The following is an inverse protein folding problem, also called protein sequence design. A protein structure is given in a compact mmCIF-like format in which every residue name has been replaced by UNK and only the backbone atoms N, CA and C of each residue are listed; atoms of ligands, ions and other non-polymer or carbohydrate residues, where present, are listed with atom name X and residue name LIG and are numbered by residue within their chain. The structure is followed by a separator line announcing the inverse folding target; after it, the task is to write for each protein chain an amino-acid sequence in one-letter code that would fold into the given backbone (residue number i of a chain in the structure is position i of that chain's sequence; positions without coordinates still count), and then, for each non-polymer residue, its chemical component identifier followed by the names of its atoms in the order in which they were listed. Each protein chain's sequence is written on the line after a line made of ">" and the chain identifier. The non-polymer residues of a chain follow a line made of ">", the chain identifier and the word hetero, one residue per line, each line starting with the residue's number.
data_IF_980419813476
#
_entry.id   IF_980419813476
#
_cell.length_a   1.000
_cell.length_b   1.000
_cell.length_c   1.000
_cell.angle_alpha   90.00
_cell.angle_beta   90.00
_cell.angle_gamma   90.00
#
_symmetry.space_group_name_H-M   'P 1'
#
loop_
_entity.id
_entity.type
_entity.pdbx_description
1 polymer ?
#
# COMPACT_ATOMS: atom_id res chain seq x y z
N UNK A 1 -13.40 -16.98 -5.57
CA UNK A 1 -12.18 -17.37 -4.32
C UNK A 1 -10.83 -16.41 -4.61
N UNK A 2 -11.54 -14.92 -4.08
CA UNK A 2 -10.02 -14.08 -4.41
C UNK A 2 -8.82 -14.63 -3.66
N UNK A 3 -7.83 -14.49 -4.62
CA UNK A 3 -6.20 -14.83 -4.49
C UNK A 3 -6.07 -13.74 -3.75
N UNK A 4 -6.22 -13.31 -2.82
CA UNK A 4 -5.16 -12.38 -2.42
C UNK A 4 -3.72 -13.43 -1.75
N UNK A 5 -2.86 -12.98 -2.42
CA UNK A 5 -1.44 -13.91 -1.82
C UNK A 5 -1.18 -12.88 -0.53
N UNK A 6 -1.49 -13.38 0.39
CA UNK A 6 -1.74 -13.41 1.89
C UNK A 6 -0.66 -13.79 2.70
N UNK A 7 0.35 -14.50 1.64
CA UNK A 7 2.03 -15.65 1.79
C UNK A 7 2.99 -14.48 2.34
N UNK A 8 2.50 -13.26 2.39
CA UNK A 8 3.61 -12.21 2.87
C UNK A 8 2.91 -11.35 4.74
N UNK A 9 1.40 -11.80 4.58
CA UNK A 9 1.13 -11.04 5.95
C UNK A 9 1.12 -11.36 6.73
N UNK A 10 1.75 -12.34 6.79
CA UNK A 10 2.48 -12.76 8.43
C UNK A 10 3.65 -12.07 8.99
N UNK A 11 4.16 -11.44 7.80
CA UNK A 11 5.28 -10.76 8.47
C UNK A 11 4.54 -9.30 8.51
N UNK A 12 3.77 -8.80 7.80
CA UNK A 12 2.78 -7.53 7.91
C UNK A 12 2.32 -7.21 9.33
N UNK A 13 2.08 -8.36 9.91
CA UNK A 13 1.55 -8.71 11.18
C UNK A 13 2.16 -8.17 12.82
N UNK A 14 3.50 -8.21 12.41
CA UNK A 14 4.58 -8.00 13.18
C UNK A 14 4.93 -6.38 13.26
N UNK A 15 4.58 -5.86 11.90
CA UNK A 15 4.48 -4.38 11.62
C UNK A 15 3.15 -3.49 12.03
N UNK A 16 2.29 -3.63 11.57
CA UNK A 16 1.27 -3.41 11.97
C UNK A 16 -0.35 -3.93 12.66
N UNK A 17 -1.08 -2.99 13.19
CA UNK A 17 -2.10 -3.59 13.85
C UNK A 17 -2.98 -4.44 12.96
N UNK A 18 -3.08 -5.71 13.97
CA UNK A 18 -4.21 -6.25 13.05
C UNK A 18 -5.40 -6.25 12.60
N UNK A 19 -6.13 -5.66 13.52
CA UNK A 19 -7.56 -4.42 12.86
C UNK A 19 -6.88 -4.02 11.45
N UNK A 20 -6.11 -3.25 11.08
CA UNK A 20 -5.79 -2.75 9.69
C UNK A 20 -5.92 -3.67 8.72
N UNK A 21 -4.61 -4.60 9.11
CA UNK A 21 -4.56 -5.38 8.04
C UNK A 21 -6.23 -6.86 7.35
N UNK A 22 -6.59 -6.62 8.77
CA UNK A 22 -8.61 -7.46 8.57
C UNK A 22 -8.97 -6.56 8.26
N UNK A 23 -9.18 -5.17 8.02
CA UNK A 23 -10.19 -3.89 7.46
C UNK A 23 -9.19 -4.14 6.08
N UNK A 24 -8.31 -4.21 5.48
CA UNK A 24 -7.69 -4.51 4.30
C UNK A 24 -7.91 -5.97 3.42
N UNK A 25 -7.95 -6.65 4.20
CA UNK A 25 -8.03 -8.38 3.65
C UNK A 25 -9.43 -8.22 3.33
N UNK A 26 -10.69 -7.77 4.39
CA UNK A 26 -11.71 -7.47 4.12
C UNK A 26 -12.64 -6.94 2.90
N UNK A 27 -12.00 -5.53 3.25
CA UNK A 27 -12.03 -5.11 1.42
C UNK A 27 -11.39 -5.59 0.66
N UNK A 28 -10.60 -6.03 0.17
CA UNK A 28 -9.64 -6.49 -0.75
C UNK A 28 -10.45 -7.93 -1.36
N UNK A 29 -11.71 -8.80 -0.51
CA UNK A 29 -12.08 -9.79 -0.67
C UNK A 29 -13.53 -9.86 -1.26
N UNK A 30 -14.31 -8.74 -0.64
CA UNK A 30 -15.26 -8.27 -1.02
C UNK A 30 -15.39 -7.43 -2.94
N UNK A 31 -14.60 -6.81 -3.39
CA UNK A 31 -13.90 -6.57 -4.60
C UNK A 31 -13.04 -7.34 -5.51
N UNK A 32 -12.14 -8.43 -4.62
CA UNK A 32 -11.57 -9.39 -5.82
C UNK A 32 -10.26 -8.49 -6.21
N UNK A 33 -9.86 -7.76 -5.18
CA UNK A 33 -8.95 -6.97 -5.55
C UNK A 33 -7.74 -7.67 -5.07
N UNK A 34 -6.73 -7.63 -5.80
CA UNK A 34 -5.23 -8.00 -5.52
C UNK A 34 -4.25 -6.91 -5.00
N UNK A 35 -4.01 -6.82 -3.45
CA UNK A 35 -2.87 -5.64 -3.20
C UNK A 35 -1.53 -6.31 -3.17
N UNK A 36 -1.05 -5.17 -3.06
CA UNK A 36 0.83 -5.10 -3.40
C UNK A 36 1.34 -3.94 -2.58
N UNK A 37 1.98 -5.04 -1.28
CA UNK A 37 3.13 -4.04 -0.77
C UNK A 37 4.33 -3.21 -1.44
N UNK A 38 4.16 -1.95 -1.82
CA UNK A 38 5.38 -1.15 -2.63
C UNK A 38 5.91 -0.38 -2.15
N UNK A 39 6.98 0.72 -2.65
CA UNK A 39 7.25 1.65 -1.88
C UNK A 39 7.87 1.85 -0.95
N UNK A 40 8.02 2.92 0.13
CA UNK A 40 8.95 3.08 1.05
C UNK A 40 9.10 1.83 1.98
N UNK A 41 7.91 1.05 2.55
CA UNK A 41 7.64 0.38 2.95
C UNK A 41 8.53 -1.08 2.42
N UNK A 42 8.41 -1.69 1.28
CA UNK A 42 9.73 -2.79 0.94
C UNK A 42 10.88 -2.16 1.34
N UNK A 43 11.30 -1.01 0.94
CA UNK A 43 12.67 -0.64 1.58
C UNK A 43 13.03 -0.78 2.27
N UNK A 44 12.39 -0.34 3.29
CA UNK A 44 12.52 -0.29 5.07
C UNK A 44 12.62 -1.79 5.31
N UNK A 45 11.64 -2.66 4.86
CA UNK A 45 11.84 -4.06 5.36
C UNK A 45 12.68 -4.41 4.75
N UNK A 46 13.75 -4.13 3.42
CA UNK A 46 14.64 -5.25 3.09
C UNK A 46 15.89 -4.59 3.77
N UNK A 47 15.69 -3.21 4.24
CA UNK A 47 16.39 -3.13 5.16
C UNK A 47 16.76 -3.59 6.62
N UNK A 48 15.53 -4.22 7.06
CA UNK A 48 15.32 -5.07 8.68
C UNK A 48 15.23 -3.83 9.55
N UNK A 49 14.85 -2.80 8.92
CA UNK A 49 13.43 -1.26 9.69
C UNK A 49 12.18 -1.74 9.91
N UNK A 50 11.69 -1.19 10.76
CA UNK A 50 10.33 -1.35 11.05
C UNK A 50 10.00 -0.36 10.24
N UNK A 51 9.17 -0.35 8.97
CA UNK A 51 8.36 0.31 8.22
C UNK A 51 7.15 1.47 9.18
N UNK A 52 7.12 2.57 9.15
CA UNK A 52 5.93 3.51 9.90
C UNK A 52 4.92 3.63 9.21
N UNK A 53 5.07 3.85 7.94
CA UNK A 53 3.78 3.47 6.74
C UNK A 53 4.03 2.23 6.17
N UNK A 54 2.32 2.17 5.32
CA UNK A 54 2.05 1.13 5.02
C UNK A 54 1.48 1.54 3.47
N UNK A 55 2.52 1.26 2.70
CA UNK A 55 2.63 1.75 0.99
C UNK A 55 1.55 0.79 0.06
N UNK A 56 0.64 0.59 -0.32
CA UNK A 56 0.00 -0.43 -0.86
C UNK A 56 -0.33 0.37 -2.31
N UNK A 57 -0.12 -0.35 -3.63
CA UNK A 57 -0.83 -0.65 -4.86
C UNK A 57 -1.76 -1.65 -4.88
N UNK A 58 -3.29 -1.11 -5.93
CA UNK A 58 -4.15 -1.85 -6.27
C UNK A 58 -4.38 -1.66 -7.92
N UNK A 59 -5.08 -2.60 -8.64
CA UNK A 59 -4.85 -2.66 -9.97
C UNK A 59 -6.00 -1.50 -10.31
N UNK A 60 -6.95 -1.42 -9.71
CA UNK A 60 -7.96 -0.29 -9.64
C UNK A 60 -8.71 0.14 -8.79
N UNK A 61 -9.22 1.18 -8.98
CA UNK A 61 -10.45 1.76 -7.70
C UNK A 61 -10.13 2.04 -6.76
N UNK A 62 -8.79 2.56 -6.77
CA UNK A 62 -8.69 3.31 -5.17
C UNK A 62 -9.28 3.86 -4.02
N UNK A 63 -9.91 4.99 -5.09
CA UNK A 63 -10.84 5.97 -3.95
C UNK A 63 -11.86 5.06 -3.56
N UNK A 64 -12.57 4.19 -3.92
CA UNK A 64 -13.95 3.61 -3.22
C UNK A 64 -13.60 2.58 -2.30
N UNK A 65 -12.09 1.63 -2.95
CA UNK A 65 -11.34 1.06 -2.06
C UNK A 65 -10.96 1.15 -0.75
N UNK A 66 -10.57 2.54 -0.34
CA UNK A 66 -10.26 3.13 0.79
C UNK A 66 -11.15 3.66 2.10
N UNK A 67 -12.60 3.98 0.84
CA UNK A 67 -13.93 4.08 1.43
C UNK A 67 -14.32 3.08 2.47
N UNK A 68 -14.46 1.87 1.84
CA UNK A 68 -14.43 0.64 2.10
C UNK A 68 -13.51 0.16 3.78
N UNK A 69 -12.54 0.48 3.35
CA UNK A 69 -11.19 0.25 4.30
C UNK A 69 -11.97 1.38 5.68
N UNK A 70 -11.78 3.00 5.28
CA UNK A 70 -12.07 4.08 6.23
C UNK A 70 -13.43 3.30 7.24
N UNK A 71 -14.25 3.20 6.43
CA UNK A 71 -15.89 2.31 6.46
C UNK A 71 -15.60 1.07 8.26
N UNK A 72 -14.89 0.35 7.42
CA UNK A 72 -14.40 -1.01 7.88
C UNK A 72 -13.77 -0.72 9.49
N UNK A 73 -12.97 -0.20 9.54
CA UNK A 73 -12.03 0.58 10.59
C UNK A 73 -12.99 1.77 11.75
N UNK A 74 -14.12 2.31 11.06
CA UNK A 74 -14.86 3.06 11.60
C UNK A 74 -14.14 4.57 11.92
N UNK A 75 -13.14 5.14 11.03
CA UNK A 75 -12.75 6.45 11.37
C UNK A 75 -11.08 5.77 10.16
N UNK A 76 -11.17 7.37 9.53
CA UNK A 76 -9.85 7.83 8.80
C UNK A 76 -10.04 8.82 7.87
N UNK A 77 -9.39 9.31 7.13
CA UNK A 77 -9.20 10.52 6.50
C UNK A 77 -8.35 9.94 5.18
N UNK A 78 -8.98 10.40 3.89
CA UNK A 78 -8.78 10.21 2.43
C UNK A 78 -7.76 11.71 1.72
N UNK A 79 -7.09 11.56 1.59
CA UNK A 79 -6.36 12.59 1.25
C UNK A 79 -6.43 12.56 -0.33
N UNK A 80 -6.64 13.38 -1.30
CA UNK A 80 -6.24 13.43 -2.92
C UNK A 80 -5.34 14.76 -3.11
N UNK A 81 -4.34 14.03 -3.43
CA UNK A 81 -3.33 15.34 -3.51
C UNK A 81 -3.18 15.07 -5.60
N UNK A 82 -3.56 16.26 -6.02
CA UNK A 82 -3.30 16.27 -7.48
C UNK A 82 -1.68 15.92 -7.78
N UNK A 83 -1.65 15.12 -8.52
CA UNK A 83 -0.17 14.86 -9.19
C UNK A 83 0.56 15.57 -9.52
N UNK A 84 1.38 16.76 -8.72
CA UNK A 84 2.06 17.67 -9.13
C UNK A 84 3.52 16.61 -10.47
N UNK A 85 3.12 16.93 -11.63
CA UNK A 85 4.27 16.13 -12.19
C UNK A 85 5.12 17.19 -12.35
N UNK A 86 6.20 17.27 -11.47
CA UNK A 86 7.73 17.99 -11.17
C UNK A 86 8.07 17.65 -12.73
N UNK A 87 7.94 18.74 -13.45
CA UNK A 87 9.46 18.26 -14.73
C UNK A 87 10.79 18.19 -14.34
N UNK A 88 11.29 17.16 -13.44
CA UNK A 88 12.33 17.07 -13.21
C UNK A 88 13.33 17.05 -14.57
N UNK A 89 14.53 17.47 -14.22
CA UNK A 89 15.15 17.34 -15.38
C UNK A 89 15.52 15.95 -16.14
N UNK A 90 15.39 15.78 -17.28
CA UNK A 90 15.79 15.19 -17.79
C UNK A 90 17.34 14.35 -17.47
N UNK A 91 16.86 13.09 -17.11
CA UNK A 91 18.01 12.06 -15.91
C UNK A 91 18.97 12.07 -16.98
N UNK A 92 20.09 13.04 -17.16
CA UNK A 92 21.41 12.90 -18.23
C UNK A 92 21.97 11.45 -17.43
N UNK A 93 21.86 10.20 -17.66
CA UNK A 93 22.84 9.60 -17.16
C UNK A 93 24.14 9.70 -17.32
N UNK A 94 24.91 9.96 -16.13
CA UNK A 94 26.42 10.17 -16.07
C UNK A 94 26.78 8.13 -15.78
N UNK A 95 27.07 8.25 -16.89
CA UNK A 95 27.68 6.91 -16.87
C UNK A 95 29.24 7.09 -16.69
N UNK A 96 29.70 7.28 -15.16
CA UNK A 96 31.32 7.28 -14.86
C UNK A 96 31.95 5.47 -15.40
N UNK A 97 32.58 5.73 -16.77
CA UNK A 97 33.67 4.84 -16.78
C UNK A 97 34.84 5.04 -15.57
#
# INVERSE_FOLDING_TARGET
>A
MCKVKLQNLARLSAYYPERLLKALAEAAGRDGIELHVVGGTVRDMLMGKHPGDLDIALEKGAIPFVHTVISTLGGGALLIFPVLRLKGPAWSGRTSR
#
